data_IF_635539124718
#
_entry.id   IF_635539124718
#
_cell.length_a   1.000
_cell.length_b   1.000
_cell.length_c   1.000
_cell.angle_alpha   90.00
_cell.angle_beta   90.00
_cell.angle_gamma   90.00
#
_symmetry.space_group_name_H-M   'P 1'
#
loop_
_entity.id
_entity.type
_entity.pdbx_description
1 polymer ?
#
# COMPACT_ATOMS: atom_id res chain seq x y z
N UNK A 1 69.49 26.23 37.60
CA UNK A 1 69.11 27.45 36.75
C UNK A 1 69.29 26.24 35.39
N UNK A 2 67.70 26.59 34.38
CA UNK A 2 67.82 25.96 33.14
C UNK A 2 68.72 26.84 32.17
N UNK A 3 69.18 26.27 31.48
CA UNK A 3 70.15 26.48 30.21
C UNK A 3 69.21 27.57 29.32
N UNK A 4 69.89 28.54 28.74
CA UNK A 4 68.38 29.75 27.90
C UNK A 4 67.74 28.97 26.68
N UNK A 5 68.64 28.18 26.43
CA UNK A 5 68.08 27.35 24.98
C UNK A 5 66.92 26.52 24.80
N UNK A 6 67.10 25.92 26.35
CA UNK A 6 65.91 25.41 27.01
C UNK A 6 64.14 26.15 27.12
N UNK A 7 64.61 26.83 27.65
CA UNK A 7 63.57 27.97 28.31
C UNK A 7 62.22 27.73 27.42
N UNK A 8 62.14 28.29 26.07
CA UNK A 8 61.54 28.46 24.93
C UNK A 8 60.11 26.85 24.72
N UNK A 9 61.73 25.84 25.30
CA UNK A 9 60.38 24.47 25.48
C UNK A 9 59.47 24.83 26.53
N UNK A 10 60.28 25.08 27.64
CA UNK A 10 59.55 25.15 29.02
C UNK A 10 57.99 25.83 28.66
N UNK A 11 57.94 27.26 28.33
CA UNK A 11 57.41 28.10 28.61
C UNK A 11 56.06 27.78 27.33
N UNK A 12 56.61 26.97 25.97
CA UNK A 12 54.99 26.10 25.36
C UNK A 12 54.51 25.41 26.04
N UNK A 13 55.76 24.24 27.25
CA UNK A 13 54.78 23.48 27.77
C UNK A 13 53.47 23.96 29.04
N UNK A 14 54.13 24.85 29.27
CA UNK A 14 52.82 25.65 30.26
C UNK A 14 51.82 25.83 29.89
N UNK A 15 51.88 26.93 28.76
CA UNK A 15 50.83 27.53 27.64
C UNK A 15 49.71 26.45 27.55
N UNK A 16 49.75 25.31 27.69
CA UNK A 16 49.15 24.35 26.84
C UNK A 16 47.79 23.75 27.82
N UNK A 17 48.09 24.25 29.06
CA UNK A 17 47.08 23.81 30.25
C UNK A 17 46.40 24.85 31.23
N UNK A 18 45.42 24.96 30.88
CA UNK A 18 44.15 26.10 31.69
C UNK A 18 44.01 25.70 33.09
N UNK A 19 44.46 26.64 33.86
CA UNK A 19 44.01 26.86 35.53
C UNK A 19 44.57 26.19 36.31
N UNK A 20 45.20 24.82 35.77
CA UNK A 20 46.21 24.34 37.02
C UNK A 20 47.71 24.18 36.22
N UNK A 21 48.19 24.99 36.53
CA UNK A 21 49.71 25.37 35.72
C UNK A 21 50.66 24.26 36.42
N UNK A 22 50.72 22.86 36.68
CA UNK A 22 51.57 22.21 36.73
C UNK A 22 52.47 21.34 35.49
N UNK A 23 53.16 21.72 35.31
CA UNK A 23 53.91 20.21 34.57
C UNK A 23 54.39 18.84 35.04
N UNK A 24 53.51 18.02 33.79
CA UNK A 24 53.48 16.47 34.16
C UNK A 24 55.03 16.87 34.03
N UNK A 25 55.52 15.93 35.33
CA UNK A 25 56.67 14.70 35.67
C UNK A 25 57.30 13.66 34.25
N UNK A 26 58.40 14.06 33.70
CA UNK A 26 58.99 13.30 32.31
C UNK A 26 58.81 11.41 32.92
N UNK A 27 58.05 11.04 31.82
CA UNK A 27 57.57 10.12 31.82
C UNK A 27 58.90 8.77 31.55
N UNK A 28 59.59 8.22 33.16
CA UNK A 28 60.18 6.87 32.94
C UNK A 28 59.61 6.26 31.84
N UNK A 29 60.41 5.70 30.52
CA UNK A 29 60.11 4.96 30.12
C UNK A 29 59.73 3.88 30.50
N UNK A 30 58.95 3.50 31.32
CA UNK A 30 58.15 2.06 31.51
C UNK A 30 58.63 1.04 29.89
N UNK A 31 59.63 0.78 30.23
CA UNK A 31 60.03 -0.72 29.37
C UNK A 31 58.62 -1.90 28.62
N UNK A 32 58.39 -1.18 27.31
CA UNK A 32 56.60 -2.05 26.37
C UNK A 32 56.50 -3.34 27.35
N UNK A 33 55.54 -2.74 28.82
CA UNK A 33 54.95 -4.06 28.34
C UNK A 33 53.90 -3.89 27.12
N UNK A 34 54.29 -4.53 26.56
CA UNK A 34 53.71 -5.10 25.53
C UNK A 34 51.98 -5.78 26.23
N UNK A 35 50.71 -4.70 26.19
CA UNK A 35 49.73 -5.27 26.47
C UNK A 35 49.42 -6.40 25.41
N UNK A 36 49.21 -7.66 26.08
CA UNK A 36 48.99 -8.62 25.49
C UNK A 36 47.60 -8.39 25.53
N UNK A 37 47.23 -8.13 23.99
CA UNK A 37 45.87 -8.35 23.72
C UNK A 37 45.67 -9.36 24.06
N UNK A 38 44.63 -9.78 25.17
CA UNK A 38 44.45 -11.39 25.41
C UNK A 38 43.17 -11.66 24.50
N UNK A 39 43.83 -12.34 23.20
CA UNK A 39 42.56 -12.80 22.43
C UNK A 39 41.80 -13.62 23.49
N UNK A 40 40.42 -13.32 22.76
CA UNK A 40 39.36 -14.16 23.43
C UNK A 40 39.82 -15.50 23.56
N UNK A 41 40.50 -16.53 24.66
CA UNK A 41 40.65 -17.75 24.21
C UNK A 41 39.32 -18.58 24.13
N UNK A 42 38.56 -18.75 23.31
CA UNK A 42 37.33 -19.53 23.18
C UNK A 42 37.97 -20.72 23.39
N UNK A 43 37.77 -21.65 24.46
CA UNK A 43 38.27 -23.16 23.92
C UNK A 43 37.97 -23.40 23.31
N UNK A 44 38.79 -23.88 22.75
CA UNK A 44 38.93 -25.09 20.88
C UNK A 44 37.82 -25.60 20.72
N UNK A 45 36.99 -26.25 21.87
CA UNK A 45 35.82 -27.33 22.22
C UNK A 45 34.29 -26.17 22.71
N UNK A 46 34.54 -25.50 22.93
CA UNK A 46 33.47 -24.57 23.15
C UNK A 46 33.28 -23.92 21.60
N UNK A 47 33.81 -23.50 21.31
CA UNK A 47 33.56 -22.48 20.24
C UNK A 47 32.82 -23.70 18.49
N UNK A 48 33.55 -25.13 18.63
CA UNK A 48 33.21 -25.90 17.39
C UNK A 48 31.24 -26.51 18.25
N UNK A 49 30.88 -26.22 19.34
CA UNK A 49 29.99 -26.29 19.60
C UNK A 49 29.00 -24.79 19.46
N UNK A 50 29.31 -24.25 19.36
CA UNK A 50 28.67 -22.55 19.13
C UNK A 50 28.05 -22.57 17.65
N UNK A 51 29.73 -22.53 16.83
CA UNK A 51 29.51 -23.04 15.84
C UNK A 51 28.78 -24.00 14.98
N UNK A 52 28.47 -24.76 15.27
CA UNK A 52 27.33 -25.93 15.10
C UNK A 52 25.80 -25.51 15.36
N UNK A 53 25.79 -25.12 16.58
CA UNK A 53 24.63 -24.62 17.40
C UNK A 53 23.75 -23.40 15.97
N UNK A 54 24.60 -22.49 15.31
CA UNK A 54 24.63 -21.08 14.76
C UNK A 54 24.40 -22.07 13.09
N UNK A 55 25.20 -23.07 12.81
CA UNK A 55 24.31 -23.23 11.44
C UNK A 55 23.12 -24.49 11.96
N UNK A 56 22.74 -25.07 12.37
CA UNK A 56 21.78 -25.55 13.09
C UNK A 56 20.76 -24.53 12.89
N UNK A 57 20.98 -23.56 13.92
CA UNK A 57 20.01 -22.49 13.82
C UNK A 57 19.87 -21.75 12.51
N UNK A 58 20.34 -21.47 11.36
CA UNK A 58 20.55 -21.04 10.50
C UNK A 58 20.20 -21.91 9.20
N UNK A 59 20.06 -23.00 9.31
CA UNK A 59 19.56 -24.03 8.29
C UNK A 59 17.99 -24.05 8.84
N UNK A 60 17.61 -24.01 9.93
CA UNK A 60 16.08 -23.62 10.09
C UNK A 60 15.84 -22.90 9.12
N UNK A 61 16.66 -21.35 9.56
CA UNK A 61 15.76 -20.24 9.52
C UNK A 61 15.83 -20.36 7.89
N UNK A 62 16.55 -20.96 7.01
CA UNK A 62 17.26 -21.08 5.43
C UNK A 62 15.38 -21.53 5.25
N UNK A 63 15.19 -23.09 6.02
CA UNK A 63 13.82 -23.54 5.79
C UNK A 63 12.79 -23.06 5.50
N UNK A 64 13.00 -22.32 6.64
CA UNK A 64 11.54 -21.40 7.22
C UNK A 64 11.14 -20.39 6.11
N UNK A 65 12.40 -19.82 5.54
CA UNK A 65 12.46 -18.66 4.49
C UNK A 65 12.15 -19.43 2.81
N UNK A 66 12.28 -20.53 2.38
CA UNK A 66 11.13 -21.31 1.66
C UNK A 66 10.09 -21.66 1.66
N UNK A 67 9.64 -22.06 2.96
CA UNK A 67 8.29 -21.75 3.23
C UNK A 67 7.39 -20.66 3.07
N UNK A 68 8.29 -19.68 3.71
CA UNK A 68 7.65 -18.61 3.56
C UNK A 68 7.31 -17.76 1.98
N UNK A 69 8.44 -18.02 1.20
CA UNK A 69 8.29 -17.95 0.04
C UNK A 69 7.30 -18.43 -0.30
N UNK A 70 7.31 -20.17 -0.67
CA UNK A 70 6.38 -21.22 -1.38
C UNK A 70 4.56 -20.46 -1.03
N UNK A 71 4.38 -20.35 0.30
CA UNK A 71 3.20 -19.69 0.23
C UNK A 71 2.94 -17.91 0.06
N UNK A 72 4.03 -17.60 -0.13
CA UNK A 72 3.96 -16.02 -0.52
C UNK A 72 3.40 -16.11 -1.71
N UNK A 73 4.26 -17.03 -2.39
CA UNK A 73 3.60 -17.13 -4.08
C UNK A 73 2.49 -17.64 -4.43
N UNK A 74 2.16 -18.79 -3.40
CA UNK A 74 0.49 -19.24 -3.58
C UNK A 74 -0.46 -18.39 -3.63
N UNK A 75 0.00 -17.27 -2.41
CA UNK A 75 -0.82 -15.86 -2.19
C UNK A 75 -1.12 -15.07 -3.18
N UNK A 76 -0.04 -14.44 -4.27
CA UNK A 76 -0.16 -13.69 -5.12
C UNK A 76 -0.48 -14.48 -6.28
N UNK A 77 -0.52 -15.67 -6.49
CA UNK A 77 -1.50 -16.48 -7.49
C UNK A 77 -2.61 -16.44 -7.34
N UNK A 78 -3.43 -16.48 -6.04
CA UNK A 78 -4.66 -16.50 -5.75
C UNK A 78 -5.21 -14.78 -5.63
N UNK A 79 -4.35 -14.05 -5.26
CA UNK A 79 -4.73 -12.62 -5.69
C UNK A 79 -4.51 -12.40 -7.34
N UNK A 80 -3.81 -12.68 -8.00
CA UNK A 80 -3.87 -12.14 -9.36
C UNK A 80 -5.22 -13.15 -9.88
N UNK A 81 -5.82 -14.54 -9.90
CA UNK A 81 -6.68 -14.76 -10.13
C UNK A 81 -8.32 -14.19 -9.63
N UNK A 82 -7.80 -13.85 -8.28
CA UNK A 82 -9.08 -12.77 -7.93
C UNK A 82 -9.39 -11.68 -8.60
N UNK A 83 -8.60 -11.16 -8.74
CA UNK A 83 -8.47 -9.93 -9.79
C UNK A 83 -8.76 -10.18 -11.01
N UNK A 84 -8.14 -11.22 -11.61
CA UNK A 84 -8.67 -11.60 -13.01
C UNK A 84 -10.50 -11.63 -13.26
N UNK A 85 -10.63 -12.73 -12.15
CA UNK A 85 -11.99 -12.59 -12.13
C UNK A 85 -12.98 -11.89 -11.54
N UNK A 86 -12.19 -10.54 -10.96
CA UNK A 86 -13.64 -9.38 -10.43
C UNK A 86 -13.28 -8.37 -11.74
N UNK A 87 -12.38 -8.32 -12.63
CA UNK A 87 -12.19 -8.04 -13.48
C UNK A 87 -13.02 -8.20 -14.78
N UNK A 88 -13.64 -9.48 -14.80
CA UNK A 88 -13.99 -10.24 -15.79
C UNK A 88 -15.83 -10.01 -15.73
N UNK A 89 -16.00 -9.96 -14.12
CA UNK A 89 -17.47 -9.12 -13.57
C UNK A 89 -17.37 -8.49 -13.85
N UNK A 90 -16.76 -7.39 -13.35
CA UNK A 90 -16.67 -5.93 -14.02
C UNK A 90 -16.84 -5.38 -15.73
N UNK A 91 -16.57 -6.26 -16.01
CA UNK A 91 -16.69 -6.11 -17.90
C UNK A 91 -18.21 -6.76 -18.21
N UNK A 92 -18.30 -7.46 -17.50
CA UNK A 92 -20.32 -8.46 -17.46
C UNK A 92 -20.76 -7.07 -17.09
N UNK A 93 -20.59 -6.67 -16.05
CA UNK A 93 -21.54 -5.48 -15.65
C UNK A 93 -21.83 -4.39 -16.53
N UNK A 94 -20.29 -3.85 -17.26
CA UNK A 94 -20.48 -3.09 -18.10
C UNK A 94 -21.30 -3.52 -19.39
N UNK A 95 -21.31 -4.24 -19.69
CA UNK A 95 -21.96 -5.00 -21.06
C UNK A 95 -23.24 -5.01 -21.25
N UNK A 96 -24.02 -5.49 -19.60
CA UNK A 96 -25.38 -5.52 -18.97
C UNK A 96 -25.68 -3.85 -18.91
N UNK A 97 -24.96 -2.79 -18.21
CA UNK A 97 -25.41 -1.69 -18.91
C UNK A 97 -25.58 -1.38 -19.83
N UNK A 98 -24.50 -1.77 -20.52
CA UNK A 98 -24.50 -0.78 -22.23
C UNK A 98 -26.07 -0.95 -22.94
N UNK A 99 -25.94 -3.23 -22.53
CA UNK A 99 -27.41 -3.56 -23.05
C UNK A 99 -28.57 -2.96 -22.73
N UNK A 100 -28.61 -2.22 -21.24
CA UNK A 100 -29.81 -1.73 -20.51
C UNK A 100 -30.06 -0.39 -21.27
N UNK A 101 -28.95 0.46 -21.76
CA UNK A 101 -29.02 1.71 -22.00
C UNK A 101 -29.43 1.80 -23.65
N UNK A 102 -29.27 0.81 -24.10
CA UNK A 102 -29.38 0.40 -25.56
C UNK A 102 -31.05 0.24 -25.49
N UNK A 103 -31.22 -0.98 -24.76
CA UNK A 103 -32.87 -1.15 -24.99
C UNK A 103 -34.25 0.19 -24.00
N UNK A 104 -33.46 0.84 -23.35
CA UNK A 104 -34.13 1.80 -23.32
C UNK A 104 -33.80 3.10 -23.74
N UNK A 105 -33.27 2.59 -24.90
CA UNK A 105 -32.68 4.10 -25.95
C UNK A 105 -34.28 4.10 -26.25
N UNK A 106 -34.94 5.47 -26.38
CA UNK A 106 -36.28 5.90 -27.05
C UNK A 106 -35.83 4.91 -28.58
N UNK A 107 -35.32 5.44 -29.35
CA UNK A 107 -34.63 4.88 -30.64
C UNK A 107 -34.99 3.63 -30.73
N UNK A 108 -34.38 2.89 -30.11
CA UNK A 108 -34.33 1.31 -30.38
C UNK A 108 -35.78 1.07 -29.62
N UNK A 109 -36.57 1.40 -28.79
CA UNK A 109 -38.22 1.22 -28.40
C UNK A 109 -38.70 1.23 -29.87
N UNK A 110 -38.79 2.84 -30.30
CA UNK A 110 -39.49 3.26 -31.18
C UNK A 110 -38.92 1.82 -32.71
N UNK A 111 -37.83 1.93 -32.96
CA UNK A 111 -37.51 1.06 -34.06
C UNK A 111 -38.03 -0.70 -33.79
N UNK A 112 -38.00 -1.37 -32.75
CA UNK A 112 -38.78 -2.38 -32.34
C UNK A 112 -40.24 -2.05 -32.33
N UNK A 113 -41.09 -1.63 -31.92
CA UNK A 113 -42.51 -1.08 -32.44
C UNK A 113 -42.27 -1.13 -33.34
N UNK A 114 -41.62 -0.43 -34.26
CA UNK A 114 -42.43 0.07 -35.55
C UNK A 114 -42.01 -1.36 -36.86
N UNK A 115 -40.98 -1.56 -36.33
CA UNK A 115 -40.57 -2.63 -37.05
C UNK A 115 -40.46 -4.14 -37.23
N UNK A 116 -40.70 -4.24 -35.54
CA UNK A 116 -41.41 -5.81 -35.61
C UNK A 116 -42.48 -6.00 -35.11
N UNK A 117 -43.31 -5.23 -34.08
CA UNK A 117 -44.74 -5.37 -33.17
C UNK A 117 -45.19 -4.42 -34.61
N UNK A 118 -45.25 -4.12 -35.92
CA UNK A 118 -45.90 -3.25 -36.47
C UNK A 118 -46.70 -1.85 -35.88
N UNK A 119 -46.56 -1.61 -34.70
CA UNK A 119 -46.78 -0.28 -34.57
C UNK A 119 -46.52 1.07 -35.77
N UNK A 120 -47.31 1.72 -34.94
CA UNK A 120 -47.72 3.11 -36.42
C UNK A 120 -47.00 4.33 -35.36
N UNK A 121 -46.14 5.11 -35.56
CA UNK A 121 -45.52 6.02 -35.17
C UNK A 121 -46.74 7.26 -35.37
N UNK A 122 -47.84 7.78 -34.06
CA UNK A 122 -48.81 8.49 -34.22
C UNK A 122 -48.13 9.69 -35.06
N UNK A 123 -49.00 10.69 -36.17
CA UNK A 123 -49.20 11.39 -36.99
C UNK A 123 -49.29 12.78 -36.09
N UNK A 124 -49.31 13.50 -36.49
CA UNK A 124 -49.60 15.38 -35.50
C UNK A 124 -51.40 15.04 -35.63
N UNK A 125 -51.70 14.63 -36.67
CA UNK A 125 -53.32 14.87 -36.80
C UNK A 125 -53.90 13.49 -35.63
N UNK A 126 -53.15 12.85 -34.94
CA UNK A 126 -53.82 11.72 -34.28
C UNK A 126 -53.36 12.40 -32.27
N UNK A 127 -52.46 13.23 -32.55
CA UNK A 127 -52.65 14.08 -31.37
C UNK A 127 -53.62 14.61 -30.49
N UNK A 128 -54.03 14.40 -29.46
CA UNK A 128 -55.45 15.14 -28.62
C UNK A 128 -55.05 15.70 -27.83
N UNK A 129 -54.46 17.51 -28.05
CA UNK A 129 -53.78 18.06 -26.63
C UNK A 129 -54.64 18.45 -25.55
N UNK A 130 -54.50 17.63 -24.10
CA UNK A 130 -55.75 18.62 -23.45
C UNK A 130 -55.69 19.70 -22.79
N UNK A 131 -56.51 20.77 -22.93
CA UNK A 131 -56.67 22.10 -22.16
C UNK A 131 -57.19 21.93 -20.76
N UNK A 132 -56.84 23.22 -19.95
CA UNK A 132 -57.74 23.29 -18.95
C UNK A 132 -59.28 23.48 -19.36
N UNK A 133 -59.95 23.62 -19.96
CA UNK A 133 -61.46 23.17 -20.23
C UNK A 133 -61.74 21.99 -20.41
N UNK A 134 -61.03 21.11 -20.86
CA UNK A 134 -61.26 19.46 -20.58
C UNK A 134 -60.75 18.51 -19.65
N UNK A 135 -60.78 19.76 -18.14
CA UNK A 135 -60.40 19.36 -16.88
C UNK A 135 -61.80 18.86 -16.31
N UNK A 136 -62.08 17.67 -15.94
CA UNK A 136 -63.60 17.63 -15.79
C UNK A 136 -64.01 18.33 -14.12
N UNK A 137 -64.78 18.90 -13.99
CA UNK A 137 -65.09 20.04 -12.90
C UNK A 137 -64.85 19.44 -11.55
N UNK A 138 -65.55 17.87 -11.60
CA UNK A 138 -65.49 16.81 -10.16
C UNK A 138 -63.90 16.50 -9.88
N UNK A 139 -63.06 16.93 -11.15
CA UNK A 139 -61.95 16.50 -11.32
C UNK A 139 -61.85 15.35 -11.63
N UNK A 140 -60.72 14.76 -12.15
CA UNK A 140 -60.03 13.77 -13.18
C UNK A 140 -60.26 12.02 -11.98
N UNK A 141 -60.06 12.07 -10.43
CA UNK A 141 -59.69 11.07 -9.86
C UNK A 141 -61.04 10.83 -9.24
N UNK A 142 -62.09 11.80 -9.31
CA UNK A 142 -63.48 11.62 -8.65
C UNK A 142 -64.19 10.43 -10.06
N UNK A 143 -64.55 11.42 -11.01
CA UNK A 143 -64.71 10.33 -11.92
C UNK A 143 -64.33 8.88 -12.37
N UNK A 144 -62.68 8.66 -12.68
CA UNK A 144 -62.35 7.16 -12.52
C UNK A 144 -62.49 6.53 -11.36
N UNK A 145 -63.25 7.14 -9.99
CA UNK A 145 -63.20 6.68 -8.77
C UNK A 145 -65.05 6.41 -9.55
N UNK A 146 -65.93 6.47 -9.90
CA UNK A 146 -66.94 6.95 -10.05
C UNK A 146 -66.67 5.26 -10.96
N UNK A 147 -66.19 5.56 -12.06
CA UNK A 147 -66.11 4.34 -13.37
C UNK A 147 -65.65 2.98 -12.80
N UNK A 148 -64.61 2.90 -11.87
CA UNK A 148 -64.19 2.03 -11.71
C UNK A 148 -64.76 1.09 -10.44
N UNK A 149 -65.68 1.38 -9.44
CA UNK A 149 -66.40 0.74 -8.51
C UNK A 149 -68.24 1.06 -8.47
N UNK A 150 -68.53 1.30 -9.71
CA UNK A 150 -69.94 1.12 -10.61
C UNK A 150 -69.96 0.84 -11.69
#
# INVERSE_FOLDING_TARGET
MIAAERWYEYQKNYQKYGLDMKPQPEREERSRRRRSAKKPAISAGEGKKAALSLVMIAGIAMIMLIIITAYSANLQYNINSMLKENRALAGEIENLQVKVYSANNIEYVESKATGELGMVYPSESSKVYITNDDIPEEGFADMLREKAYN
#
